data_IF_145373623896
#
_entry.id   IF_145373623896
#
_cell.length_a   1.000
_cell.length_b   1.000
_cell.length_c   1.000
_cell.angle_alpha   90.00
_cell.angle_beta   90.00
_cell.angle_gamma   90.00
#
_symmetry.space_group_name_H-M   'P 1'
#
loop_
_entity.id
_entity.type
_entity.pdbx_description
1 polymer ?
#
# COMPACT_ATOMS: atom_id res chain seq x y z
N UNK A 1 6.84 46.83 4.16
CA UNK A 1 7.68 47.37 5.17
C UNK A 1 7.41 46.11 6.26
N UNK A 2 8.20 44.99 6.81
CA UNK A 2 9.61 44.56 6.93
C UNK A 2 9.74 43.42 6.81
N UNK A 3 11.25 43.23 6.90
CA UNK A 3 11.98 41.78 6.61
C UNK A 3 12.14 41.11 7.92
N UNK A 4 11.73 40.01 8.19
CA UNK A 4 12.21 39.21 8.95
C UNK A 4 13.31 37.60 8.47
N UNK A 5 14.72 38.65 8.76
CA UNK A 5 15.67 37.79 8.77
C UNK A 5 16.04 36.62 9.19
N UNK A 6 16.35 35.32 8.68
CA UNK A 6 16.55 34.37 9.37
C UNK A 6 18.13 34.57 9.41
N UNK A 7 18.40 34.46 11.07
CA UNK A 7 19.70 34.42 11.32
C UNK A 7 20.23 32.99 11.41
N UNK A 8 21.32 32.76 10.49
CA UNK A 8 22.06 31.79 10.28
C UNK A 8 23.40 31.49 11.66
N UNK A 9 23.21 31.42 12.70
CA UNK A 9 24.53 31.08 13.45
C UNK A 9 25.03 30.20 12.80
N UNK A 10 26.30 30.39 12.92
CA UNK A 10 27.28 29.17 12.16
C UNK A 10 28.24 28.94 13.28
N UNK A 11 28.36 27.56 13.91
CA UNK A 11 28.94 27.08 14.61
C UNK A 11 30.74 27.12 14.22
N UNK A 12 31.08 28.22 15.53
CA UNK A 12 32.37 28.42 15.17
C UNK A 12 33.01 27.54 16.99
N UNK A 13 33.88 26.25 16.72
CA UNK A 13 34.52 25.87 17.54
C UNK A 13 35.63 26.47 18.09
N UNK A 14 35.71 27.30 19.45
CA UNK A 14 36.80 27.40 19.92
C UNK A 14 37.11 26.66 21.30
N UNK A 15 37.74 25.97 20.96
CA UNK A 15 38.76 24.92 22.86
C UNK A 15 39.46 26.29 23.46
N UNK A 16 39.30 26.75 24.63
CA UNK A 16 40.08 26.52 25.66
C UNK A 16 39.52 26.19 27.27
N UNK A 17 40.45 25.21 27.97
CA UNK A 17 40.49 25.32 29.17
C UNK A 17 39.49 25.58 30.16
N UNK A 18 39.32 24.65 31.11
CA UNK A 18 38.89 24.61 32.50
C UNK A 18 37.40 24.78 33.02
N UNK A 19 36.45 23.34 33.36
CA UNK A 19 35.96 23.53 34.77
C UNK A 19 34.64 23.95 34.44
N UNK A 20 33.36 22.99 34.56
CA UNK A 20 31.82 23.76 34.89
C UNK A 20 31.65 23.30 36.24
N UNK A 21 31.06 24.00 36.66
CA UNK A 21 30.60 23.91 38.30
C UNK A 21 28.59 24.08 37.52
N UNK A 22 27.73 23.04 38.00
CA UNK A 22 26.12 23.52 37.87
C UNK A 22 25.49 24.48 38.36
N UNK A 23 25.39 26.03 38.34
CA UNK A 23 24.34 26.97 38.78
C UNK A 23 22.66 26.50 38.77
N UNK A 24 21.75 26.63 39.80
CA UNK A 24 20.55 26.09 39.88
C UNK A 24 19.96 27.58 38.95
N UNK A 25 19.40 27.17 38.03
CA UNK A 25 18.02 27.93 37.88
C UNK A 25 16.50 27.61 37.48
N UNK A 26 15.26 28.27 38.47
CA UNK A 26 14.44 27.55 38.87
C UNK A 26 13.62 28.19 37.76
N UNK A 27 12.97 26.77 36.97
CA UNK A 27 11.06 27.12 36.72
C UNK A 27 10.61 28.59 36.14
N UNK A 28 10.23 28.25 34.79
CA UNK A 28 8.53 28.86 34.66
C UNK A 28 8.21 27.87 33.50
N UNK A 29 7.82 27.40 33.94
CA UNK A 29 6.52 26.18 33.13
C UNK A 29 5.53 26.98 32.31
N UNK A 30 5.16 27.48 31.16
CA UNK A 30 4.16 27.90 31.02
C UNK A 30 3.52 26.70 29.79
N UNK A 31 2.68 25.71 30.16
CA UNK A 31 2.24 24.68 30.00
C UNK A 31 1.12 25.12 29.03
N UNK A 32 1.73 24.89 27.41
CA UNK A 32 0.47 25.08 26.69
C UNK A 32 0.20 23.84 26.27
N UNK A 33 -1.01 23.36 27.20
CA UNK A 33 -1.58 21.52 26.69
C UNK A 33 -2.24 22.52 25.14
N UNK A 34 -1.63 21.60 24.56
CA UNK A 34 -2.50 20.94 22.90
C UNK A 34 -2.07 19.70 23.38
N UNK A 35 -2.53 19.14 23.68
CA UNK A 35 -3.56 17.52 23.83
C UNK A 35 -3.88 17.13 23.37
N UNK A 36 -5.29 17.70 22.95
CA UNK A 36 -6.62 17.35 22.28
C UNK A 36 -6.26 17.20 20.70
N UNK A 37 -5.33 17.70 19.50
CA UNK A 37 -5.87 17.46 18.45
C UNK A 37 -4.75 16.69 17.52
N UNK A 38 -4.10 15.48 18.28
CA UNK A 38 -3.10 14.17 17.82
C UNK A 38 -3.97 13.47 17.34
N UNK A 39 -4.61 12.64 18.21
CA UNK A 39 -6.05 11.76 18.27
C UNK A 39 -7.07 11.92 17.06
N UNK A 40 -7.77 13.05 17.10
CA UNK A 40 -8.83 13.78 15.98
C UNK A 40 -8.34 13.73 14.58
N UNK A 41 -6.88 14.42 14.52
CA UNK A 41 -6.29 14.48 13.04
C UNK A 41 -5.80 12.55 12.26
N UNK A 42 -5.19 11.90 13.54
CA UNK A 42 -4.85 10.87 12.89
C UNK A 42 -5.69 9.82 12.90
N UNK A 43 -7.37 9.94 13.69
CA UNK A 43 -8.28 9.32 13.18
C UNK A 43 -8.95 9.56 11.59
N UNK A 44 -8.89 11.13 11.87
CA UNK A 44 -9.61 11.51 10.07
C UNK A 44 -8.77 10.96 8.96
N UNK A 45 -7.87 10.76 9.24
CA UNK A 45 -6.30 10.05 7.90
C UNK A 45 -6.85 8.59 7.85
N UNK A 46 -6.56 7.77 8.72
CA UNK A 46 -7.22 6.94 9.53
C UNK A 46 -8.35 6.53 8.36
N UNK A 47 -9.25 7.10 8.82
CA UNK A 47 -10.42 6.78 8.45
C UNK A 47 -10.71 7.44 6.52
N UNK A 48 -10.11 7.41 5.90
CA UNK A 48 -10.15 8.18 4.78
C UNK A 48 -9.59 7.28 3.58
N UNK A 49 -8.51 6.68 3.95
CA UNK A 49 -7.77 5.50 2.96
C UNK A 49 -8.75 4.71 2.58
N UNK A 50 -9.58 4.26 3.55
CA UNK A 50 -10.84 3.19 3.54
C UNK A 50 -12.08 3.76 3.20
N UNK A 51 -11.79 4.91 2.63
CA UNK A 51 -13.12 5.81 1.61
C UNK A 51 -12.49 5.53 0.37
N UNK A 52 -11.35 5.63 -0.20
CA UNK A 52 -11.09 6.23 -1.09
C UNK A 52 -11.09 5.05 -2.19
N UNK A 53 -10.98 5.12 -3.24
CA UNK A 53 -10.02 3.71 -4.53
C UNK A 53 -9.08 3.95 -4.41
N UNK A 54 -8.33 2.71 -4.56
CA UNK A 54 -6.60 2.43 -4.21
C UNK A 54 -6.26 2.34 -5.87
N UNK A 55 -5.43 2.66 -6.05
CA UNK A 55 -4.41 2.66 -6.91
C UNK A 55 -3.03 2.72 -6.48
N UNK A 56 -2.67 1.08 -6.69
CA UNK A 56 -1.09 0.54 -6.15
C UNK A 56 -0.50 0.73 -7.24
N UNK A 57 0.82 0.91 -7.04
CA UNK A 57 1.66 0.70 -8.54
C UNK A 57 2.72 -0.51 -7.38
N UNK A 58 2.51 -1.65 -8.26
CA UNK A 58 3.01 -3.16 -8.16
C UNK A 58 4.53 -2.89 -8.64
N UNK A 59 5.32 -2.80 -8.32
CA UNK A 59 6.75 -2.29 -9.69
C UNK A 59 7.63 -3.69 -9.70
N UNK A 60 7.33 -5.17 -9.40
CA UNK A 60 8.30 -5.91 -9.23
C UNK A 60 9.00 -5.97 -8.98
N UNK A 61 10.07 -6.62 -9.75
CA UNK A 61 11.33 -6.83 -9.91
C UNK A 61 12.35 -5.26 -10.71
N UNK A 62 11.39 -4.31 -10.75
CA UNK A 62 11.94 -3.02 -11.65
C UNK A 62 12.65 -2.18 -11.07
N UNK A 63 13.17 -0.97 -11.40
CA UNK A 63 13.75 0.00 -11.05
C UNK A 63 15.19 0.12 -10.79
N UNK A 64 15.93 1.05 -10.70
CA UNK A 64 17.00 2.24 -10.20
C UNK A 64 16.90 2.94 -9.66
N UNK A 65 17.69 3.41 -9.00
CA UNK A 65 17.72 4.49 -7.52
C UNK A 65 17.27 5.72 -8.76
N UNK A 66 18.17 6.23 -10.02
CA UNK A 66 17.75 7.87 -10.66
C UNK A 66 15.91 7.34 -11.25
N UNK A 67 15.86 6.37 -12.01
CA UNK A 67 14.76 6.00 -12.42
C UNK A 67 13.78 6.30 -11.46
N UNK A 68 13.39 5.70 -9.86
CA UNK A 68 12.39 5.42 -9.21
C UNK A 68 12.44 7.08 -8.73
N UNK A 69 13.49 7.71 -8.82
CA UNK A 69 14.05 9.30 -8.51
C UNK A 69 12.87 9.85 -9.44
N UNK A 70 13.33 9.84 -10.53
CA UNK A 70 12.68 10.45 -11.97
C UNK A 70 11.32 10.23 -11.49
N UNK A 71 10.73 8.74 -11.78
CA UNK A 71 9.33 8.92 -11.72
C UNK A 71 8.63 9.44 -10.51
N UNK A 72 9.00 9.82 -9.09
CA UNK A 72 8.23 10.20 -8.11
C UNK A 72 8.22 11.41 -8.23
N UNK A 73 9.46 12.21 -8.90
CA UNK A 73 9.45 13.50 -9.04
C UNK A 73 8.22 14.02 -9.94
N UNK A 74 8.42 13.33 -11.24
CA UNK A 74 7.19 13.70 -11.76
C UNK A 74 6.02 13.59 -11.21
N UNK A 75 5.36 12.74 -10.00
CA UNK A 75 4.48 12.64 -9.28
C UNK A 75 4.18 14.10 -8.67
N UNK A 76 5.32 14.89 -8.34
CA UNK A 76 4.72 15.70 -7.56
C UNK A 76 3.86 17.05 -8.61
N UNK A 77 3.88 16.84 -10.44
CA UNK A 77 3.00 17.28 -10.76
C UNK A 77 1.39 16.78 -10.78
N UNK A 78 1.47 15.68 -10.12
CA UNK A 78 0.09 15.13 -10.05
C UNK A 78 -1.02 16.19 -9.61
N UNK A 79 -1.65 16.86 -10.20
CA UNK A 79 -2.96 17.30 -9.16
C UNK A 79 -3.58 16.58 -7.95
N UNK A 80 -4.27 17.47 -7.60
CA UNK A 80 -4.87 16.81 -5.75
C UNK A 80 -5.98 15.50 -6.56
N UNK A 81 -5.72 14.30 -6.00
CA UNK A 81 -6.39 13.26 -6.29
C UNK A 81 -7.26 12.78 -5.05
N UNK A 82 -8.41 13.63 -4.27
CA UNK A 82 -8.27 13.71 -2.75
C UNK A 82 -9.45 12.18 -2.51
N UNK A 83 -9.75 11.77 -4.03
CA UNK A 83 -10.89 10.28 -3.77
C UNK A 83 -9.89 9.01 -4.08
N UNK A 84 -8.37 9.13 -4.47
CA UNK A 84 -7.68 8.14 -4.64
C UNK A 84 -6.51 7.87 -3.31
N UNK A 85 -6.51 6.50 -3.08
CA UNK A 85 -5.37 6.08 -2.45
C UNK A 85 -4.27 5.85 -3.15
N UNK A 86 -3.46 6.32 -3.49
CA UNK A 86 -2.28 6.30 -4.28
C UNK A 86 -1.08 5.29 -3.46
N UNK A 87 -0.80 4.48 -3.77
CA UNK A 87 0.66 3.81 -3.56
C UNK A 87 1.16 3.11 -4.37
N UNK A 88 3.07 3.06 -4.16
CA UNK A 88 3.80 2.72 -4.64
C UNK A 88 4.56 1.31 -4.33
N UNK A 89 5.03 0.12 -4.65
CA UNK A 89 5.43 -0.95 -4.31
C UNK A 89 6.17 -1.26 -4.88
N UNK A 90 7.71 -0.66 -4.41
CA UNK A 90 9.23 -1.12 -5.07
C UNK A 90 9.76 -2.40 -4.58
N UNK A 91 10.60 -2.79 -5.34
CA UNK A 91 11.33 -3.64 -4.52
C UNK A 91 11.82 -3.12 -2.66
N UNK A 92 12.22 -4.09 -1.98
CA UNK A 92 12.79 -4.23 -0.69
C UNK A 92 13.91 -2.76 -0.89
N UNK A 93 15.36 -3.75 -1.63
CA UNK A 93 16.32 -2.73 -1.64
C UNK A 93 15.74 -1.17 -2.18
N UNK A 94 14.91 -0.80 -2.33
CA UNK A 94 14.74 1.08 -2.97
C UNK A 94 13.57 1.31 -1.99
N UNK A 95 12.82 0.52 -0.93
CA UNK A 95 11.63 0.63 0.25
C UNK A 95 12.31 2.45 0.77
N UNK A 96 13.23 2.40 1.50
CA UNK A 96 13.82 3.61 2.36
C UNK A 96 13.32 4.75 1.60
N UNK A 97 14.31 4.65 -0.05
CA UNK A 97 14.67 5.29 -1.17
C UNK A 97 13.28 5.89 -1.39
N UNK A 98 12.23 5.42 -1.49
CA UNK A 98 10.94 5.90 -2.27
C UNK A 98 10.25 6.46 -1.20
N UNK A 99 10.35 5.97 0.32
CA UNK A 99 9.73 6.34 1.57
C UNK A 99 10.03 7.98 1.73
N UNK A 100 11.56 8.07 1.31
CA UNK A 100 12.25 9.41 1.33
C UNK A 100 11.68 10.43 -0.05
N UNK A 101 11.30 9.91 -0.82
CA UNK A 101 11.29 10.46 -2.28
C UNK A 101 9.79 11.22 -2.48
N UNK A 102 8.67 9.93 -1.61
CA UNK A 102 7.06 10.50 -1.36
C UNK A 102 6.99 11.51 -0.52
N UNK A 103 7.70 11.83 0.33
CA UNK A 103 8.06 13.20 1.59
C UNK A 103 7.85 14.56 0.78
N UNK A 104 8.18 14.74 -0.43
CA UNK A 104 8.27 15.80 -1.18
C UNK A 104 6.90 16.30 -2.45
N UNK A 105 6.35 15.09 -1.73
CA UNK A 105 4.78 14.95 -2.91
C UNK A 105 4.10 16.25 -2.16
N UNK A 106 3.49 17.10 -2.82
CA UNK A 106 2.92 18.54 -2.07
C UNK A 106 1.30 18.03 -2.13
N UNK A 107 0.62 18.08 -2.70
CA UNK A 107 -0.91 17.96 -3.33
C UNK A 107 -1.75 16.58 -2.76
N UNK A 108 -0.85 15.77 -3.00
CA UNK A 108 -0.93 13.75 -2.65
C UNK A 108 -0.41 13.31 -1.74
N UNK A 109 -0.84 12.68 -1.01
CA UNK A 109 -0.09 11.52 -0.32
C UNK A 109 0.17 10.28 -1.12
N UNK A 110 1.42 9.92 -1.08
CA UNK A 110 1.56 8.74 -1.28
C UNK A 110 2.37 7.58 -0.51
N UNK A 111 1.52 6.93 -0.06
CA UNK A 111 2.03 5.46 0.61
C UNK A 111 2.93 4.52 -0.19
N UNK A 112 3.80 4.30 0.58
CA UNK A 112 4.94 3.03 0.21
C UNK A 112 4.34 1.66 0.74
N UNK A 113 4.34 0.83 0.20
CA UNK A 113 3.78 -0.61 -0.32
C UNK A 113 5.59 -1.29 0.06
N UNK A 114 5.11 -2.69 0.51
CA UNK A 114 6.09 -3.34 0.65
C UNK A 114 4.99 -4.64 -0.31
N UNK A 115 6.22 -5.09 -1.51
CA UNK A 115 5.85 -6.20 -2.61
C UNK A 115 5.73 -7.86 -1.47
N UNK A 116 6.14 -7.43 -0.30
CA UNK A 116 6.14 -8.88 0.48
C UNK A 116 6.69 -8.98 1.90
N UNK A 117 6.27 -9.79 2.74
CA UNK A 117 6.93 -9.73 4.51
C UNK A 117 7.39 -10.90 4.74
N UNK A 118 8.10 -11.42 5.90
CA UNK A 118 8.54 -12.84 6.64
C UNK A 118 7.38 -13.44 7.02
N UNK A 119 6.65 -14.30 6.81
CA UNK A 119 6.03 -15.64 7.45
C UNK A 119 6.42 -15.60 9.04
N UNK A 120 7.69 -15.61 9.67
CA UNK A 120 8.25 -15.32 10.66
C UNK A 120 7.87 -14.03 11.17
N UNK A 121 7.21 -14.02 12.57
CA UNK A 121 6.74 -13.14 13.31
C UNK A 121 7.56 -12.39 14.03
N UNK A 122 8.58 -13.07 14.89
CA UNK A 122 9.96 -12.59 15.18
C UNK A 122 11.34 -12.43 15.05
N UNK A 123 12.18 -11.38 15.22
CA UNK A 123 13.24 -11.23 14.81
C UNK A 123 14.36 -12.73 14.98
N UNK A 124 14.48 -12.60 14.15
CA UNK A 124 15.68 -14.68 13.96
C UNK A 124 16.71 -14.75 13.15
N UNK A 125 16.91 -16.05 12.77
CA UNK A 125 18.00 -16.54 11.96
C UNK A 125 17.28 -16.92 10.75
N UNK A 126 17.12 -15.63 10.22
CA UNK A 126 16.16 -15.90 8.54
C UNK A 126 16.89 -15.22 7.61
N UNK A 127 18.08 -15.41 6.86
CA UNK A 127 18.88 -14.99 6.10
C UNK A 127 18.75 -14.87 5.04
N UNK A 128 17.96 -13.17 5.14
CA UNK A 128 17.26 -12.48 3.44
C UNK A 128 15.63 -12.31 3.55
N UNK A 129 15.15 -12.66 4.61
CA UNK A 129 13.86 -12.24 5.24
C UNK A 129 13.74 -10.76 5.73
N UNK A 130 12.65 -10.02 5.45
CA UNK A 130 11.95 -9.04 6.33
C UNK A 130 10.81 -8.62 7.11
N UNK A 131 10.91 -8.94 8.22
CA UNK A 131 10.24 -8.49 9.19
C UNK A 131 9.21 -7.37 8.71
N UNK A 132 7.89 -7.62 9.44
CA UNK A 132 7.11 -6.45 9.27
C UNK A 132 7.02 -5.12 10.27
N UNK A 133 7.73 -5.57 11.48
CA UNK A 133 8.02 -4.53 12.01
C UNK A 133 9.24 -3.49 11.22
N UNK A 134 10.38 -4.29 10.59
CA UNK A 134 11.30 -3.81 9.61
C UNK A 134 10.92 -2.61 9.04
N UNK A 135 9.68 -3.17 8.09
CA UNK A 135 8.44 -2.52 6.99
C UNK A 135 7.85 -1.18 7.67
N UNK A 136 7.68 -1.68 8.54
CA UNK A 136 6.86 -0.47 9.68
C UNK A 136 7.67 0.42 10.13
N UNK A 137 9.59 0.36 10.66
CA UNK A 137 10.30 1.22 10.63
C UNK A 137 10.81 2.60 9.54
N UNK A 138 10.70 1.44 8.46
CA UNK A 138 10.73 2.57 7.58
C UNK A 138 9.70 2.96 6.74
N UNK A 139 8.47 2.32 7.57
CA UNK A 139 7.12 3.71 7.40
C UNK A 139 6.36 3.29 5.99
N UNK A 140 6.81 1.77 5.69
CA UNK A 140 5.48 1.01 4.79
C UNK A 140 3.94 1.38 5.38
N UNK A 141 3.29 1.44 4.54
CA UNK A 141 1.61 1.46 4.98
C UNK A 141 0.76 -0.21 4.88
N UNK A 142 0.98 -0.25 3.64
CA UNK A 142 0.33 -1.51 3.01
C UNK A 142 1.53 -2.68 2.81
N UNK A 143 1.21 -3.79 2.63
CA UNK A 143 1.97 -4.87 2.75
C UNK A 143 1.23 -5.96 1.43
N UNK A 144 1.96 -5.80 0.12
CA UNK A 144 1.12 -7.14 -0.83
C UNK A 144 1.63 -8.65 -0.21
N UNK A 145 0.52 -9.59 -0.22
CA UNK A 145 0.63 -11.20 0.09
C UNK A 145 -0.06 -11.63 -0.52
N UNK A 146 0.89 -12.69 -1.39
CA UNK A 146 0.46 -14.22 -2.29
C UNK A 146 -0.25 -13.79 -3.59
N UNK A 147 0.80 -12.73 -3.89
CA UNK A 147 1.09 -12.16 -5.21
C UNK A 147 1.24 -13.48 -6.11
N UNK A 148 0.39 -13.58 -7.13
CA UNK A 148 0.99 -14.67 -8.17
C UNK A 148 2.43 -15.64 -8.17
N UNK A 149 2.88 -14.28 -8.38
CA UNK A 149 4.60 -15.24 -8.45
C UNK A 149 5.32 -15.76 -7.34
N UNK A 150 4.78 -14.81 -6.23
CA UNK A 150 4.96 -15.70 -5.31
C UNK A 150 4.27 -16.66 -4.73
N UNK A 151 2.73 -16.96 -4.88
CA UNK A 151 2.21 -18.28 -4.98
C UNK A 151 2.98 -19.33 -5.67
N UNK A 152 3.42 -19.24 -7.12
CA UNK A 152 3.74 -19.91 -8.11
C UNK A 152 5.24 -20.38 -7.97
N UNK A 153 6.28 -19.42 -7.92
CA UNK A 153 7.58 -19.51 -7.82
C UNK A 153 8.13 -19.63 -6.33
N UNK A 154 7.60 -19.52 -5.16
CA UNK A 154 8.05 -19.71 -3.56
C UNK A 154 6.75 -20.72 -3.09
N UNK A 155 6.02 -20.94 -3.76
CA UNK A 155 5.16 -22.12 -3.06
C UNK A 155 4.19 -21.23 -2.18
N UNK A 156 4.16 -20.11 -2.14
CA UNK A 156 3.10 -19.48 -0.71
C UNK A 156 1.73 -20.08 -0.87
N UNK A 157 0.70 -20.78 -0.16
CA UNK A 157 -0.23 -21.29 -0.12
C UNK A 157 -0.99 -20.51 1.52
N UNK A 158 -1.58 -20.80 1.58
CA UNK A 158 -2.96 -20.49 2.41
C UNK A 158 -2.22 -20.34 3.90
N UNK A 159 -1.54 -21.23 4.46
CA UNK A 159 -0.93 -21.33 5.88
C UNK A 159 0.42 -20.48 6.21
N UNK A 160 0.96 -20.21 5.24
CA UNK A 160 2.17 -19.04 5.02
C UNK A 160 1.81 -17.74 4.72
N UNK A 161 0.78 -17.45 3.79
CA UNK A 161 0.08 -15.99 3.67
C UNK A 161 -0.94 -15.49 5.00
N UNK A 162 -1.45 -16.98 5.93
CA UNK A 162 -1.80 -16.31 6.94
C UNK A 162 -1.08 -16.01 7.73
N UNK A 163 0.28 -16.10 8.10
CA UNK A 163 1.38 -16.11 9.04
C UNK A 163 1.79 -14.83 8.50
N UNK A 164 1.72 -14.55 7.31
CA UNK A 164 2.15 -12.91 7.52
C UNK A 164 0.94 -11.90 7.34
N UNK A 165 0.04 -11.86 7.00
CA UNK A 165 -1.19 -11.32 7.34
C UNK A 165 -1.11 -10.84 8.81
N UNK A 166 -1.21 -12.31 10.13
CA UNK A 166 -1.55 -11.64 11.21
C UNK A 166 0.19 -10.94 11.78
N UNK A 167 1.31 -11.27 11.37
CA UNK A 167 2.22 -10.22 11.97
C UNK A 167 2.15 -9.07 11.29
N UNK A 168 1.73 -8.74 9.77
CA UNK A 168 1.67 -7.29 8.96
C UNK A 168 0.07 -6.26 10.06
N UNK A 169 -0.74 -7.17 9.98
CA UNK A 169 -1.64 -6.97 11.07
C UNK A 169 -1.26 -6.54 12.42
N UNK A 170 -0.36 -7.25 13.38
CA UNK A 170 0.43 -6.95 14.66
C UNK A 170 0.59 -5.85 14.73
N UNK A 171 1.21 -5.42 13.93
CA UNK A 171 2.25 -4.22 13.59
C UNK A 171 1.33 -3.06 13.28
N UNK A 172 0.22 -2.95 13.00
CA UNK A 172 -0.93 -1.81 12.01
C UNK A 172 -0.50 -1.70 11.40
N UNK A 173 -0.07 -2.35 10.13
CA UNK A 173 0.01 -2.23 8.46
C UNK A 173 -1.23 -2.93 8.11
N UNK A 174 -1.42 -2.59 6.76
CA UNK A 174 -2.20 -2.70 5.99
C UNK A 174 -1.86 -4.47 4.85
N UNK A 175 -2.59 -5.51 5.45
CA UNK A 175 -2.58 -6.50 4.43
C UNK A 175 -3.42 -6.36 2.94
N UNK A 176 -2.79 -6.63 1.79
CA UNK A 176 -3.43 -6.54 0.67
C UNK A 176 -3.46 -7.90 -0.10
N UNK A 177 -3.83 -8.37 0.52
CA UNK A 177 -4.24 -9.90 -0.10
C UNK A 177 -4.24 -10.32 -1.83
N UNK A 178 -3.75 -10.83 -2.46
CA UNK A 178 -3.61 -11.01 -3.64
C UNK A 178 -4.37 -12.54 -4.21
N UNK A 179 -5.43 -12.94 -4.95
CA UNK A 179 -5.94 -13.98 -4.97
C UNK A 179 -6.34 -14.03 -6.58
N UNK A 180 -6.72 -15.10 -6.85
CA UNK A 180 -7.07 -15.38 -8.07
C UNK A 180 -6.86 -16.92 -8.98
N UNK A 181 -7.64 -17.11 -10.03
CA UNK A 181 -7.45 -18.54 -10.42
C UNK A 181 -6.57 -18.27 -11.98
N UNK A 182 -6.12 -19.29 -12.02
CA UNK A 182 -5.09 -19.96 -13.35
C UNK A 182 -6.38 -20.15 -14.57
N UNK A 183 -5.72 -20.17 -15.68
CA UNK A 183 -6.49 -20.48 -16.54
C UNK A 183 -7.30 -21.90 -16.69
N UNK A 184 -6.26 -22.71 -16.15
CA UNK A 184 -6.72 -24.06 -16.04
C UNK A 184 -7.92 -23.84 -15.18
N UNK A 185 -7.96 -23.86 -14.16
CA UNK A 185 -9.49 -23.95 -12.78
C UNK A 185 -10.51 -22.45 -13.54
N UNK A 186 -10.29 -21.69 -14.53
CA UNK A 186 -11.14 -21.33 -15.09
C UNK A 186 -11.93 -21.71 -15.94
N UNK A 187 -11.01 -22.76 -16.82
CA UNK A 187 -11.62 -23.17 -17.86
C UNK A 187 -12.46 -25.04 -17.50
N UNK A 188 -12.05 -25.01 -16.49
CA UNK A 188 -12.49 -26.10 -15.60
C UNK A 188 -13.69 -26.11 -14.77
N UNK A 189 -14.36 -24.64 -14.63
CA UNK A 189 -15.07 -23.99 -14.02
C UNK A 189 -15.19 -23.89 -12.48
N UNK A 190 -14.05 -23.74 -12.01
CA UNK A 190 -13.33 -23.61 -10.80
C UNK A 190 -12.90 -22.54 -10.30
N UNK A 191 -13.42 -21.21 -10.86
CA UNK A 191 -12.71 -19.92 -10.41
C UNK A 191 -12.69 -19.73 -9.32
N UNK A 192 -14.59 -19.78 -8.92
CA UNK A 192 -14.95 -19.42 -7.53
C UNK A 192 -14.56 -20.32 -6.67
N UNK A 193 -14.55 -21.19 -6.60
CA UNK A 193 -13.80 -22.64 -5.59
C UNK A 193 -12.56 -22.31 -5.48
N UNK A 194 -11.29 -22.00 -6.54
CA UNK A 194 -10.36 -21.18 -6.09
C UNK A 194 -10.07 -20.26 -5.27
N UNK A 195 -10.57 -19.18 -6.02
CA UNK A 195 -10.70 -17.81 -4.78
C UNK A 195 -11.29 -18.00 -3.30
N UNK A 196 -12.44 -18.62 -3.02
CA UNK A 196 -12.70 -19.12 -1.67
C UNK A 196 -11.78 -19.85 -1.34
N UNK A 197 -10.97 -21.07 -1.39
CA UNK A 197 -9.89 -21.68 -0.62
C UNK A 197 -8.50 -20.40 -0.45
N UNK A 198 -8.42 -19.28 -1.49
CA UNK A 198 -7.92 -18.13 -0.97
C UNK A 198 -7.91 -17.37 0.13
N UNK A 199 -9.56 -17.12 -0.08
CA UNK A 199 -10.05 -16.15 1.10
C UNK A 199 -10.33 -16.46 2.59
N UNK A 200 -10.22 -17.79 2.66
CA UNK A 200 -10.41 -18.59 3.64
C UNK A 200 -9.27 -18.40 4.86
N UNK A 201 -8.21 -17.41 4.29
CA UNK A 201 -6.86 -17.18 5.45
C UNK A 201 -7.63 -16.44 6.21
N UNK A 202 -9.14 -15.25 5.78
CA UNK A 202 -9.74 -13.95 6.59
C UNK A 202 -9.90 -14.61 7.66
N UNK A 203 -10.87 -15.60 7.99
CA UNK A 203 -11.62 -16.70 8.92
C UNK A 203 -11.05 -16.65 9.78
N UNK A 204 -11.55 -15.81 11.19
CA UNK A 204 -10.88 -15.22 12.31
C UNK A 204 -10.03 -14.43 12.40
N UNK A 205 -9.82 -13.57 11.53
CA UNK A 205 -8.90 -12.45 11.71
C UNK A 205 -9.59 -11.82 12.52
N UNK A 206 -9.12 -11.03 13.98
CA UNK A 206 -9.18 -9.60 14.19
C UNK A 206 -9.04 -8.03 14.05
N UNK A 207 -10.11 -8.24 12.93
CA UNK A 207 -9.92 -7.16 12.26
C UNK A 207 -11.62 -6.70 11.17
N UNK A 208 -12.00 -5.61 10.88
CA UNK A 208 -13.36 -5.03 10.22
C UNK A 208 -12.49 -4.72 8.82
N UNK A 209 -11.25 -4.40 8.55
CA UNK A 209 -10.82 -4.35 7.36
C UNK A 209 -10.07 -4.85 6.48
N UNK A 210 -10.52 -5.52 5.48
CA UNK A 210 -10.23 -6.35 4.43
C UNK A 210 -9.90 -5.85 2.93
N UNK A 211 -8.42 -5.72 2.50
CA UNK A 211 -7.87 -5.82 1.21
C UNK A 211 -7.81 -6.90 0.27
N UNK A 212 -8.02 -6.55 -0.84
CA UNK A 212 -7.92 -8.01 -1.72
C UNK A 212 -7.63 -7.30 -3.01
N UNK A 213 -6.48 -8.01 -3.47
CA UNK A 213 -6.32 -7.74 -5.10
C UNK A 213 -7.07 -8.48 -5.71
N UNK A 214 -7.58 -8.85 -6.47
CA UNK A 214 -7.86 -10.02 -7.39
C UNK A 214 -7.34 -10.09 -8.83
N UNK A 215 -6.63 -10.94 -8.97
CA UNK A 215 -5.92 -10.74 -10.19
C UNK A 215 -5.83 -12.37 -10.86
N UNK A 216 -6.69 -12.37 -12.05
CA UNK A 216 -6.70 -13.28 -12.92
C UNK A 216 -5.39 -13.78 -13.81
N UNK A 217 -4.70 -14.81 -13.02
CA UNK A 217 -3.48 -14.88 -13.23
C UNK A 217 -3.48 -15.87 -14.80
N UNK A 218 -4.46 -15.55 -15.32
CA UNK A 218 -4.62 -16.05 -16.94
C UNK A 218 -4.09 -14.74 -17.73
N UNK A 219 -4.59 -13.29 -17.22
CA UNK A 219 -4.50 -12.12 -17.28
C UNK A 219 -3.31 -11.50 -17.34
N UNK A 220 -2.50 -11.72 -16.35
CA UNK A 220 -1.24 -11.12 -16.56
C UNK A 220 -0.04 -11.36 -17.03
N UNK A 221 0.20 -10.32 -17.85
CA UNK A 221 1.31 -10.07 -18.59
C UNK A 221 0.86 -10.76 -19.98
N UNK A 222 -0.32 -11.45 -20.31
CA UNK A 222 -0.56 -12.07 -21.25
C UNK A 222 -1.03 -10.89 -22.27
N UNK A 223 -1.40 -10.00 -21.85
CA UNK A 223 -2.64 -9.52 -23.32
C UNK A 223 -4.08 -9.60 -23.01
N UNK A 224 -4.18 -10.50 -22.57
CA UNK A 224 -5.58 -11.15 -22.44
C UNK A 224 -6.30 -9.86 -21.45
N UNK A 225 -7.23 -9.67 -21.95
CA UNK A 225 -8.39 -8.87 -20.61
C UNK A 225 -9.38 -9.11 -20.43
N UNK A 226 -9.69 -9.97 -18.74
CA UNK A 226 -10.82 -10.25 -18.47
C UNK A 226 -12.09 -8.91 -19.06
N UNK A 227 -13.34 -9.76 -19.48
CA UNK A 227 -14.48 -8.51 -20.03
C UNK A 227 -14.81 -8.20 -18.42
N UNK A 228 -15.74 -7.20 -18.73
CA UNK A 228 -16.66 -6.26 -17.75
C UNK A 228 -17.17 -7.18 -16.50
N UNK A 229 -17.76 -8.09 -17.77
CA UNK A 229 -18.75 -9.37 -17.02
C UNK A 229 -18.05 -9.93 -16.16
N UNK A 230 -16.70 -10.42 -16.45
CA UNK A 230 -15.89 -11.58 -15.78
C UNK A 230 -15.58 -10.65 -14.52
N UNK A 231 -14.85 -9.59 -14.73
CA UNK A 231 -14.66 -8.69 -13.67
C UNK A 231 -16.16 -8.47 -12.46
N UNK A 232 -17.22 -8.27 -12.98
CA UNK A 232 -18.43 -7.99 -11.90
C UNK A 232 -18.59 -9.61 -11.39
N UNK A 233 -18.90 -10.71 -11.87
CA UNK A 233 -18.83 -11.73 -11.49
C UNK A 233 -17.76 -11.73 -10.25
N UNK A 234 -16.77 -12.04 -10.37
CA UNK A 234 -15.96 -11.96 -9.49
C UNK A 234 -15.61 -11.01 -8.40
N UNK A 235 -15.80 -9.86 -8.56
CA UNK A 235 -15.81 -8.79 -7.70
C UNK A 235 -16.82 -8.37 -6.86
N UNK A 236 -18.13 -9.22 -7.00
CA UNK A 236 -19.02 -9.71 -6.33
C UNK A 236 -19.06 -10.93 -5.21
N UNK A 237 -18.39 -11.68 -6.03
CA UNK A 237 -18.59 -12.98 -5.44
C UNK A 237 -17.78 -12.70 -4.34
N UNK A 238 -15.97 -12.21 -4.65
CA UNK A 238 -15.39 -11.94 -3.51
C UNK A 238 -16.02 -11.09 -2.20
N UNK A 239 -16.16 -10.35 -2.38
CA UNK A 239 -17.10 -9.56 -0.98
C UNK A 239 -17.88 -9.92 -0.96
N UNK A 240 -19.09 -10.96 -1.25
CA UNK A 240 -20.05 -11.71 -0.57
C UNK A 240 -19.26 -12.75 0.30
N UNK A 241 -18.20 -13.13 -0.32
CA UNK A 241 -17.59 -14.76 0.42
C UNK A 241 -16.82 -13.81 1.48
N UNK A 242 -16.18 -12.81 1.41
CA UNK A 242 -15.43 -11.87 2.56
C UNK A 242 -16.38 -11.61 3.91
N UNK A 243 -18.39 -11.05 3.45
CA UNK A 243 -18.55 -11.09 4.52
C UNK A 243 -19.14 -12.21 5.09
N UNK A 244 -19.52 -13.26 4.15
CA UNK A 244 -19.80 -14.66 4.81
C UNK A 244 -18.70 -14.97 5.34
N UNK A 245 -17.48 -15.47 5.72
CA UNK A 245 -16.10 -15.46 6.57
C UNK A 245 -15.90 -14.66 7.63
N UNK A 246 -16.59 -12.77 7.50
CA UNK A 246 -15.79 -12.29 8.49
C UNK A 246 -16.95 -11.59 9.60
N UNK A 247 -18.68 -11.48 8.63
CA UNK A 247 -19.45 -10.45 9.20
C UNK A 247 -19.93 -9.63 8.10
N UNK A 248 -21.22 -8.80 8.45
CA UNK A 248 -21.79 -8.08 7.38
C UNK A 248 -21.39 -6.64 7.86
N UNK A 249 -20.43 -6.77 8.55
CA UNK A 249 -19.64 -4.82 8.78
C UNK A 249 -18.39 -5.44 8.74
N UNK A 250 -17.76 -6.25 7.94
CA UNK A 250 -16.36 -5.57 7.07
C UNK A 250 -16.41 -4.91 6.20
N UNK A 251 -15.49 -3.81 6.66
CA UNK A 251 -15.34 -3.10 5.26
C UNK A 251 -14.01 -3.93 4.02
N UNK A 252 -14.61 -3.54 2.96
CA UNK A 252 -13.65 -4.24 2.06
C UNK A 252 -12.99 -3.47 1.07
N UNK A 253 -11.88 -3.78 0.88
CA UNK A 253 -11.65 -2.91 -0.39
C UNK A 253 -10.89 -3.97 -1.30
N UNK A 254 -11.76 -4.00 -2.68
CA UNK A 254 -11.21 -5.10 -3.85
C UNK A 254 -10.83 -4.40 -5.01
N UNK A 255 -9.42 -4.49 -5.50
CA UNK A 255 -8.72 -3.97 -6.55
C UNK A 255 -8.40 -4.91 -7.23
N UNK A 256 -8.83 -4.43 -8.90
CA UNK A 256 -8.24 -5.30 -10.10
C UNK A 256 -7.12 -5.45 -10.17
N UNK A 257 -6.59 -6.35 -10.41
CA UNK A 257 -4.84 -6.74 -10.87
C UNK A 257 -4.75 -7.48 -12.25
N UNK A 258 -5.35 -7.30 -13.21
CA UNK A 258 -5.74 -7.79 -14.09
C UNK A 258 -4.67 -6.50 -15.33
N UNK A 259 -3.61 -6.88 -16.28
CA UNK A 259 -3.84 -5.99 -16.99
C UNK A 259 -4.52 -4.53 -17.25
N UNK A 260 -4.80 -3.33 -16.54
CA UNK A 260 -4.82 -2.26 -16.28
C UNK A 260 -3.91 -1.18 -17.15
N UNK A 261 -4.41 -0.88 -17.54
CA UNK A 261 -3.72 0.48 -18.38
C UNK A 261 -4.26 1.71 -18.78
N UNK A 262 -4.22 2.57 -19.31
CA UNK A 262 -4.31 4.13 -19.88
C UNK A 262 -5.92 4.35 -20.11
N UNK A 263 -5.49 2.90 -21.24
CA UNK A 263 -7.42 2.64 -22.02
C UNK A 263 -8.28 1.95 -21.60
N UNK A 264 -8.17 1.04 -20.42
CA UNK A 264 -9.15 0.29 -19.89
C UNK A 264 -9.66 0.57 -18.31
N UNK A 265 -8.92 1.33 -17.88
CA UNK A 265 -8.83 2.08 -16.47
C UNK A 265 -10.38 2.47 -16.54
N UNK A 266 -11.43 3.39 -17.28
CA UNK A 266 -12.21 3.92 -16.54
C UNK A 266 -13.69 2.65 -16.83
N UNK A 267 -13.10 1.95 -17.78
CA UNK A 267 -14.18 1.01 -17.90
C UNK A 267 -14.29 0.32 -16.76
N UNK A 268 -13.30 -0.05 -16.40
CA UNK A 268 -12.78 -1.06 -14.89
C UNK A 268 -13.34 -0.24 -14.00
N UNK A 269 -13.53 0.70 -13.45
CA UNK A 269 -13.21 1.43 -12.52
C UNK A 269 -15.12 1.70 -12.27
N UNK A 270 -15.75 2.04 -13.31
CA UNK A 270 -17.09 2.02 -13.72
C UNK A 270 -17.85 0.26 -12.99
N UNK A 271 -17.00 -0.45 -13.39
CA UNK A 271 -17.51 -1.78 -12.34
C UNK A 271 -17.76 -2.14 -11.13
N UNK A 272 -19.27 -2.49 -10.26
CA UNK A 272 -19.40 -2.34 -8.93
C UNK A 272 -18.31 -3.27 -8.12
N UNK A 273 -18.34 -3.35 -6.91
CA UNK A 273 -17.47 -3.68 -6.41
C UNK A 273 -15.87 -3.48 -6.66
N UNK A 274 -15.52 -2.83 -7.99
CA UNK A 274 -13.84 -2.48 -8.24
C UNK A 274 -13.54 -0.98 -7.45
N UNK A 275 -12.98 -0.85 -6.42
CA UNK A 275 -12.62 -0.35 -5.23
C UNK A 275 -11.35 0.28 -5.53
N UNK A 276 -11.04 -0.39 -6.80
CA UNK A 276 -9.24 0.12 -7.20
C UNK A 276 -8.74 -0.70 -8.44
N UNK A 277 -7.00 -0.39 -8.51
CA UNK A 277 -6.05 -1.33 -8.91
C UNK A 277 -5.05 -1.52 -8.65
N UNK A 278 -4.57 -2.63 -8.88
CA UNK A 278 -3.12 -3.49 -8.33
C UNK A 278 -2.18 -3.10 -9.75
N UNK A 279 -1.53 -2.29 -10.06
CA UNK A 279 -1.25 -1.80 -11.74
C UNK A 279 0.08 -2.61 -11.96
N UNK A 280 0.25 -3.33 -12.64
CA UNK A 280 1.78 -3.84 -13.05
C UNK A 280 2.71 -2.83 -13.56
N UNK A 281 3.13 -3.14 -15.21
CA UNK A 281 4.29 -2.57 -16.01
C UNK A 281 3.51 -1.31 -16.23
N UNK A 282 2.39 -0.81 -16.11
CA UNK A 282 1.84 0.54 -16.17
C UNK A 282 2.54 1.61 -15.02
N UNK A 283 2.78 1.44 -14.04
CA UNK A 283 3.03 1.98 -13.19
C UNK A 283 4.33 2.43 -12.70
N UNK A 284 4.95 1.67 -14.05
CA UNK A 284 6.37 1.85 -14.09
C UNK A 284 6.79 3.23 -14.50
N UNK A 285 5.86 4.34 -15.55
CA UNK A 285 5.38 4.84 -16.72
C UNK A 285 4.48 6.27 -15.64
N UNK A 286 4.91 7.27 -16.15
CA UNK A 286 4.34 8.34 -15.15
C UNK A 286 3.17 8.63 -15.86
N UNK A 287 2.96 9.06 -17.12
CA UNK A 287 1.84 8.83 -17.89
C UNK A 287 1.00 8.45 -17.70
N UNK A 288 1.46 6.73 -17.83
CA UNK A 288 -0.04 5.69 -17.50
C UNK A 288 -0.43 5.78 -16.30
N UNK A 289 0.56 5.42 -15.27
CA UNK A 289 0.11 5.55 -13.56
C UNK A 289 -0.83 6.77 -13.28
N UNK A 290 -0.59 7.95 -14.35
CA UNK A 290 -1.47 8.98 -13.41
C UNK A 290 -2.89 8.73 -14.08
N UNK A 291 -2.86 8.66 -15.86
CA UNK A 291 -4.27 8.72 -15.55
C UNK A 291 -5.12 7.60 -15.57
N UNK A 292 -4.61 6.59 -14.85
CA UNK A 292 -5.34 5.33 -14.10
C UNK A 292 -5.52 6.37 -12.64
N UNK A 293 -4.57 6.64 -12.45
CA UNK A 293 -5.26 7.67 -10.69
C UNK A 293 -6.67 8.39 -11.14
N UNK A 294 -6.42 9.48 -12.59
CA UNK A 294 -7.52 9.93 -12.79
C UNK A 294 -8.73 9.27 -13.56
N UNK A 295 -8.43 8.74 -13.92
CA UNK A 295 -9.38 7.47 -14.58
C UNK A 295 -10.52 6.80 -12.87
N UNK A 296 -9.78 6.72 -11.88
CA UNK A 296 -9.96 6.47 -10.06
C UNK A 296 -10.80 7.11 -9.55
N UNK A 297 -10.26 8.71 -9.63
CA UNK A 297 -10.80 9.85 -9.02
C UNK A 297 -12.11 10.23 -9.97
N UNK A 298 -12.13 9.78 -11.15
CA UNK A 298 -13.43 10.38 -11.94
C UNK A 298 -14.93 9.70 -11.67
N UNK A 299 -14.06 7.82 -11.08
CA UNK A 299 -15.34 7.17 -11.14
C UNK A 299 -16.11 7.43 -9.82
N UNK A 300 -17.43 7.24 -9.98
CA UNK A 300 -18.39 7.54 -8.56
C UNK A 300 -18.25 6.38 -7.96
#
# INVERSE_FOLDING_TARGET
>A
MGKCRLLLASIYILRKGDRFQPTPFCATIAACTKRQNITKGQYRMESTIWQQKWVVGNWKMNGQLHDNNALVHKLRSLPAAERVCIGISPPTVYLLQAHNAVQIVLDNKIHVCAQDVSRFADKGAYTGEVSAEMLKDVGVDIVLIGHSERSLYFNEKNDVQRQKIENVLRVGLIPLLCVGESLKEREDGREKEAVAYQLSVFKGLKTQNFAVAYEPVWAIGTGKVATKEQIADMHQFIYNEILSLCGNDANIRILYGGSVNDKNAADIFSVPHVDGALVGGASLKYESFTAIIHAAQEAQ
#
